data_IF_222315436218
#
_entry.id   IF_222315436218
#
_cell.length_a   1.000
_cell.length_b   1.000
_cell.length_c   1.000
_cell.angle_alpha   90.00
_cell.angle_beta   90.00
_cell.angle_gamma   90.00
#
_symmetry.space_group_name_H-M   'P 1'
#
loop_
_entity.id
_entity.type
_entity.pdbx_description
1 polymer ?
#
# COMPACT_ATOMS: atom_id res chain seq x y z
N UNK A 1 -16.68 -9.43 4.56
CA UNK A 1 -15.84 -8.71 5.20
C UNK A 1 -14.60 -9.57 5.22
N UNK A 2 -14.54 -10.78 5.82
CA UNK A 2 -13.67 -11.76 5.86
C UNK A 2 -12.75 -12.37 4.55
N UNK A 3 -13.46 -12.08 3.76
CA UNK A 3 -12.69 -12.91 2.30
C UNK A 3 -11.81 -11.85 2.06
N UNK A 4 -11.93 -10.91 1.78
CA UNK A 4 -11.38 -9.92 1.61
C UNK A 4 -9.86 -9.86 2.30
N UNK A 5 -10.12 -9.79 3.58
CA UNK A 5 -8.85 -9.81 4.07
C UNK A 5 -8.04 -10.79 3.91
N UNK A 6 -8.54 -12.41 4.08
CA UNK A 6 -7.76 -13.09 4.41
C UNK A 6 -7.00 -13.09 2.95
N UNK A 7 -7.77 -12.45 1.68
CA UNK A 7 -6.79 -12.79 0.41
C UNK A 7 -5.69 -11.18 0.46
N UNK A 8 -6.10 -10.15 1.53
CA UNK A 8 -4.93 -9.38 1.57
C UNK A 8 -3.54 -9.98 2.46
N UNK A 9 -4.40 -10.72 3.53
CA UNK A 9 -3.01 -11.38 4.51
C UNK A 9 -2.74 -12.60 3.97
N UNK A 10 -2.61 -13.06 2.57
CA UNK A 10 -1.78 -14.00 1.66
C UNK A 10 -0.38 -13.66 0.97
N UNK A 11 -0.78 -12.28 0.86
CA UNK A 11 0.42 -11.42 0.51
C UNK A 11 1.48 -11.12 1.79
N UNK A 12 1.43 -11.63 2.85
CA UNK A 12 2.59 -11.31 3.86
C UNK A 12 3.74 -12.32 3.43
N UNK A 13 2.51 -13.48 3.26
CA UNK A 13 3.90 -14.85 2.62
C UNK A 13 4.63 -15.02 1.94
N UNK A 14 4.39 -14.35 0.80
CA UNK A 14 5.66 -14.38 -0.01
C UNK A 14 6.41 -13.37 0.22
N UNK A 15 5.92 -12.24 0.58
CA UNK A 15 6.76 -10.71 1.43
C UNK A 15 7.79 -11.32 2.37
N UNK A 16 7.30 -12.12 3.12
CA UNK A 16 8.08 -12.47 4.08
C UNK A 16 9.36 -13.52 3.32
N UNK A 17 8.32 -14.52 2.75
CA UNK A 17 9.80 -15.54 2.04
C UNK A 17 10.99 -14.97 1.01
N UNK A 18 10.55 -13.88 0.10
CA UNK A 18 11.13 -12.90 -0.17
C UNK A 18 12.28 -12.16 0.55
N UNK A 19 11.77 -11.49 1.17
CA UNK A 19 12.62 -10.99 2.21
C UNK A 19 13.93 -11.42 3.06
N UNK A 20 13.45 -13.22 3.54
CA UNK A 20 14.38 -13.86 4.21
C UNK A 20 15.24 -14.64 2.96
N UNK A 21 14.86 -14.41 1.64
CA UNK A 21 15.98 -15.12 0.61
C UNK A 21 16.96 -13.86 0.26
N UNK A 22 16.30 -12.65 0.20
CA UNK A 22 17.44 -11.36 -0.43
C UNK A 22 18.05 -11.12 1.12
N UNK A 23 17.83 -11.45 2.00
CA UNK A 23 18.31 -10.90 2.91
C UNK A 23 18.08 -9.38 3.11
N UNK A 24 17.74 -8.54 4.58
CA UNK A 24 17.18 -7.52 5.33
C UNK A 24 17.97 -6.41 4.81
N UNK A 25 19.48 -6.63 4.71
CA UNK A 25 20.08 -5.72 4.40
C UNK A 25 20.77 -5.19 3.35
N UNK A 26 20.23 -5.94 2.10
CA UNK A 26 19.86 -5.43 0.71
C UNK A 26 19.08 -3.87 1.05
N UNK A 27 19.37 -2.68 -0.35
CA UNK A 27 18.73 -1.63 -0.24
C UNK A 27 17.60 -1.60 -0.61
N UNK A 28 17.52 -2.72 -1.63
CA UNK A 28 16.33 -2.45 -2.20
C UNK A 28 15.18 -3.64 -1.85
N UNK A 29 15.84 -4.47 -0.83
CA UNK A 29 14.71 -5.08 0.05
C UNK A 29 13.83 -4.62 1.03
N UNK A 30 14.94 -3.41 1.68
CA UNK A 30 14.54 -2.24 2.78
C UNK A 30 13.82 -1.06 2.16
N UNK A 31 13.86 -1.09 1.03
CA UNK A 31 13.06 0.62 0.12
C UNK A 31 11.89 -0.40 -0.14
N UNK A 32 11.63 -1.62 -0.57
CA UNK A 32 10.44 -2.02 -1.23
C UNK A 32 9.64 -2.55 0.18
N UNK A 33 10.53 -3.06 1.00
CA UNK A 33 9.56 -3.27 2.59
C UNK A 33 8.38 -2.57 2.58
N UNK A 34 9.41 -1.01 2.83
CA UNK A 34 8.79 0.17 3.66
C UNK A 34 7.50 0.44 2.41
N UNK A 35 7.67 0.60 1.49
CA UNK A 35 6.64 0.95 0.68
C UNK A 35 5.49 -0.08 0.71
N UNK A 36 5.37 -1.49 0.95
CA UNK A 36 4.56 -2.43 1.19
C UNK A 36 4.05 -2.38 2.45
N UNK A 37 4.56 -1.90 3.34
CA UNK A 37 4.08 -1.33 4.81
C UNK A 37 3.21 -0.26 4.78
N UNK A 38 3.55 0.81 3.82
CA UNK A 38 2.81 2.12 3.87
C UNK A 38 1.54 1.50 2.90
N UNK A 39 1.55 0.97 1.95
CA UNK A 39 0.22 0.62 1.09
C UNK A 39 -0.50 -0.31 2.24
N UNK A 40 -0.02 -1.18 3.02
CA UNK A 40 -1.00 -1.87 4.07
C UNK A 40 -1.43 -0.88 4.76
N UNK A 41 -0.40 -0.02 5.10
CA UNK A 41 -1.43 1.14 6.02
C UNK A 41 -2.17 2.08 5.91
N UNK A 42 -2.52 1.81 4.32
CA UNK A 42 -3.48 3.00 4.09
C UNK A 42 -4.73 2.35 3.74
N UNK A 43 -4.51 0.93 3.42
CA UNK A 43 -5.70 0.08 3.11
C UNK A 43 -6.26 -0.19 4.65
N UNK A 44 -5.15 -0.35 5.58
CA UNK A 44 -5.65 -0.86 7.11
C UNK A 44 -6.36 0.79 7.61
N UNK A 45 -6.21 1.67 7.03
CA UNK A 45 -7.03 3.07 7.83
C UNK A 45 -8.14 3.22 6.57
N UNK A 46 -8.46 2.74 5.41
CA UNK A 46 -9.30 2.35 4.90
C UNK A 46 -10.49 1.56 5.30
N UNK A 47 -9.93 0.42 5.66
CA UNK A 47 -10.73 -0.54 6.35
C UNK A 47 -11.27 -0.26 7.87
N UNK A 48 -10.41 0.99 8.60
CA UNK A 48 -10.65 1.33 9.77
C UNK A 48 -12.14 2.18 9.72
N UNK A 49 -11.55 3.00 8.61
CA UNK A 49 -13.23 4.32 7.75
C UNK A 49 -13.94 3.01 7.99
N UNK A 50 -14.20 2.19 6.84
CA UNK A 50 -15.10 1.48 6.38
C UNK A 50 -16.03 0.80 8.27
N UNK A 51 -14.96 0.14 8.95
CA UNK A 51 -15.87 -0.33 10.09
C UNK A 51 -15.91 0.28 10.90
N UNK A 52 -15.66 1.41 11.41
CA UNK A 52 -15.70 2.40 12.40
C UNK A 52 -17.03 3.18 11.56
N UNK A 53 -17.29 3.58 10.61
CA UNK A 53 -18.23 4.48 10.39
C UNK A 53 -18.22 5.69 10.79
N UNK A 54 -17.00 6.33 10.56
CA UNK A 54 -16.74 7.54 11.11
C UNK A 54 -16.38 8.51 9.74
N UNK A 55 -17.83 9.19 9.31
CA UNK A 55 -18.32 10.27 10.48
C UNK A 55 -19.55 9.98 10.51
N UNK A 56 -20.14 9.41 10.40
CA UNK A 56 -22.16 8.93 10.51
C UNK A 56 -22.29 8.80 12.13
N UNK A 57 -21.14 8.75 12.94
CA UNK A 57 -21.33 8.33 14.12
C UNK A 57 -21.10 9.54 15.06
N UNK A 58 -20.27 10.71 14.30
CA UNK A 58 -19.96 12.33 14.99
C UNK A 58 -20.31 13.15 14.87
N UNK A 59 -21.44 13.18 13.38
CA UNK A 59 -22.06 13.92 12.95
C UNK A 59 -23.60 13.99 12.93
N UNK A 60 -24.07 15.06 13.39
CA UNK A 60 -26.01 14.95 13.50
C UNK A 60 -26.48 14.09 12.41
N UNK A 61 -27.79 13.49 12.39
CA UNK A 61 -28.14 12.63 11.34
C UNK A 61 -28.64 13.73 10.35
N UNK A 62 -28.14 13.87 9.17
CA UNK A 62 -28.69 14.39 7.72
C UNK A 62 -27.71 15.35 7.33
N UNK A 63 -26.59 15.71 7.74
CA UNK A 63 -24.97 16.58 7.53
C UNK A 63 -24.26 16.15 6.01
N UNK A 64 -24.11 14.63 6.00
CA UNK A 64 -22.98 13.77 5.45
C UNK A 64 -24.23 12.91 4.31
N UNK A 65 -25.77 13.13 4.37
CA UNK A 65 -26.36 12.02 3.21
C UNK A 65 -25.94 12.06 1.74
N UNK A 66 -24.99 13.07 1.05
CA UNK A 66 -24.52 13.09 0.22
C UNK A 66 -23.31 13.15 -0.39
N UNK A 67 -22.23 13.88 0.53
CA UNK A 67 -20.99 14.09 0.46
C UNK A 67 -20.60 13.55 2.00
N UNK A 68 -19.76 12.60 1.76
CA UNK A 68 -19.13 12.20 2.71
C UNK A 68 -18.95 11.08 4.23
N UNK A 69 -19.81 10.34 3.23
CA UNK A 69 -20.15 8.81 3.90
C UNK A 69 -18.96 8.02 4.14
N UNK A 70 -18.72 7.19 5.63
CA UNK A 70 -17.90 6.28 5.51
C UNK A 70 -17.66 5.52 4.06
N UNK A 71 -18.28 5.10 3.31
CA UNK A 71 -17.83 4.37 2.21
C UNK A 71 -17.43 5.28 1.10
N UNK A 72 -17.41 6.73 1.29
CA UNK A 72 -17.19 7.23 -0.09
C UNK A 72 -15.85 7.65 0.67
N UNK A 73 -15.25 7.76 1.61
CA UNK A 73 -13.85 7.99 2.38
C UNK A 73 -13.18 6.25 2.17
N UNK A 74 -13.72 5.19 2.14
CA UNK A 74 -13.51 3.75 2.15
C UNK A 74 -12.73 3.98 0.39
N UNK A 75 -13.74 4.34 -0.51
CA UNK A 75 -13.45 4.42 -1.89
C UNK A 75 -12.16 5.29 -2.48
N UNK A 76 -12.15 6.94 -1.89
CA UNK A 76 -11.09 7.66 -1.59
C UNK A 76 -9.75 7.16 -1.14
N UNK A 77 -9.65 6.65 0.15
CA UNK A 77 -8.43 5.50 0.28
C UNK A 77 -7.92 4.03 -0.29
N UNK A 78 -9.19 3.73 -0.60
CA UNK A 78 -8.33 2.70 -1.94
C UNK A 78 -7.61 2.74 -3.15
N UNK A 79 -8.84 4.60 -3.73
CA UNK A 79 -8.04 5.04 -4.70
C UNK A 79 -6.44 5.34 -4.42
N UNK A 80 -6.56 5.61 -3.33
CA UNK A 80 -5.15 6.39 -3.19
C UNK A 80 -4.24 5.51 -2.70
N UNK A 81 -4.65 4.38 -2.48
CA UNK A 81 -3.87 2.83 -2.31
C UNK A 81 -3.47 2.11 -3.50
N UNK A 82 -4.32 1.95 -4.27
CA UNK A 82 -3.88 1.77 -5.90
C UNK A 82 -3.29 2.42 -6.62
N UNK A 83 -2.85 4.01 -6.26
CA UNK A 83 -2.19 4.97 -7.10
C UNK A 83 -0.75 4.17 -6.19
N UNK A 84 -0.48 4.23 -5.17
CA UNK A 84 0.78 4.47 -4.69
C UNK A 84 1.52 2.86 -4.83
N UNK A 85 0.21 2.10 -4.77
CA UNK A 85 0.87 0.77 -5.32
C UNK A 85 1.28 0.54 -6.92
N UNK A 86 0.34 1.61 -8.05
CA UNK A 86 0.50 1.24 -9.27
C UNK A 86 1.95 1.76 -9.39
N UNK A 87 2.08 3.21 -8.97
CA UNK A 87 3.70 3.70 -9.05
C UNK A 87 4.55 3.10 -8.47
N UNK A 88 4.34 2.24 -7.48
CA UNK A 88 5.58 1.75 -6.85
C UNK A 88 5.88 0.16 -7.85
N UNK A 89 5.00 -0.40 -8.48
CA UNK A 89 5.07 -1.20 -9.93
C UNK A 89 5.48 -0.30 -10.97
N UNK A 90 5.22 0.95 -11.55
CA UNK A 90 5.98 1.18 -12.69
C UNK A 90 7.20 1.45 -12.04
N UNK A 91 7.93 2.03 -11.01
CA UNK A 91 9.22 2.35 -10.42
C UNK A 91 9.95 0.99 -10.29
N UNK A 92 9.33 0.22 -9.97
CA UNK A 92 9.88 -1.37 -9.93
C UNK A 92 10.23 -2.19 -11.30
N UNK A 93 9.20 -1.59 -12.14
CA UNK A 93 9.36 -1.91 -13.69
C UNK A 93 10.84 -1.38 -14.21
N UNK A 94 10.80 -0.17 -14.08
CA UNK A 94 11.89 0.40 -14.49
C UNK A 94 13.14 0.08 -13.55
N UNK A 95 13.33 -0.15 -12.53
CA UNK A 95 14.47 -0.68 -11.85
C UNK A 95 14.67 -1.61 -12.39
N UNK A 96 13.88 -2.97 -12.99
CA UNK A 96 14.09 -4.09 -13.44
C UNK A 96 14.66 -4.22 -15.08
N UNK A 97 14.14 -3.21 -15.62
CA UNK A 97 14.45 -3.01 -16.79
C UNK A 97 16.08 -2.37 -17.16
N UNK A 98 16.60 -1.47 -15.85
CA UNK A 98 18.10 -0.89 -15.39
C UNK A 98 18.79 -2.36 -15.24
N UNK A 99 18.65 -2.81 -14.20
CA UNK A 99 19.28 -3.41 -13.45
C UNK A 99 19.64 -5.29 -14.12
N UNK A 100 20.01 -5.07 -15.46
CA UNK A 100 20.61 -6.01 -16.41
C UNK A 100 21.67 -6.55 -16.34
N UNK A 101 23.14 -6.46 -16.75
CA UNK A 101 23.61 -6.64 -16.23
C UNK A 101 24.88 -5.81 -15.26
N UNK A 102 23.89 -4.75 -14.83
CA UNK A 102 24.27 -3.77 -13.85
C UNK A 102 24.34 -3.93 -12.42
N UNK A 103 24.80 -3.08 -11.36
CA UNK A 103 24.32 -3.89 -9.95
C UNK A 103 23.20 -2.40 -9.64
N UNK A 104 22.69 -2.73 -8.77
CA UNK A 104 21.71 -1.51 -8.00
C UNK A 104 22.11 0.09 -8.08
N UNK A 105 22.08 0.94 -8.61
CA UNK A 105 22.32 2.34 -8.31
C UNK A 105 21.50 3.14 -7.08
N UNK A 106 22.32 3.59 -6.57
CA UNK A 106 21.98 4.70 -5.57
C UNK A 106 20.87 5.82 -5.61
N UNK A 107 20.58 6.10 -7.25
CA UNK A 107 19.70 6.56 -7.85
C UNK A 107 18.34 5.94 -7.68
N UNK A 108 18.37 4.94 -8.51
CA UNK A 108 17.25 4.11 -8.44
C UNK A 108 16.58 3.26 -7.52
N UNK A 109 17.01 3.63 -6.26
CA UNK A 109 16.85 3.69 -5.11
C UNK A 109 15.56 4.89 -4.43
N UNK A 110 16.15 6.22 -5.03
CA UNK A 110 15.60 7.28 -4.87
C UNK A 110 14.26 7.35 -5.65
N UNK A 111 13.96 6.63 -6.39
CA UNK A 111 12.62 6.44 -7.42
C UNK A 111 12.21 5.70 -6.42
N UNK A 112 12.02 4.97 -5.51
CA UNK A 112 11.08 3.91 -4.32
C UNK A 112 11.30 4.87 -3.26
N UNK A 113 12.21 5.85 -2.99
CA UNK A 113 11.80 6.97 -1.23
C UNK A 113 11.13 8.23 -2.07
N UNK A 114 10.96 8.19 -3.30
CA UNK A 114 9.84 9.64 -3.48
C UNK A 114 8.21 8.94 -3.41
#
# INVERSE_FOLDING_TARGET
>A
GGLFTIWALYGFLPTVHWAYLKGLNEPLVRSLLLRIFLMYGICGLALFFYVSKLPERCLPPGLVDIVGHSHQWWHAFIFLALLFWHNTGLNFGVLRSRIGCESVQEEDLHLLNL
#
